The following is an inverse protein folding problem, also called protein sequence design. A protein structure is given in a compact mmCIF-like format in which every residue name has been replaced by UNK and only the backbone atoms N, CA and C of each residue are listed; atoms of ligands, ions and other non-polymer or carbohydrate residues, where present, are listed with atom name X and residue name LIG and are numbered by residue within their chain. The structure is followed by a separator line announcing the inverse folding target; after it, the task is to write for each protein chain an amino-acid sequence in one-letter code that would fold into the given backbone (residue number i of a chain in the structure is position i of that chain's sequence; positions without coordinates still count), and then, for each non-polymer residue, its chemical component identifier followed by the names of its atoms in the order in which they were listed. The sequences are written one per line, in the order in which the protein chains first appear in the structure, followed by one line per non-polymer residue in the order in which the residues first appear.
data_IF_012818224013
#
_entry.id   IF_012818224013
#
_cell.length_a   1.000
_cell.length_b   1.000
_cell.length_c   1.000
_cell.angle_alpha   90.00
_cell.angle_beta   90.00
_cell.angle_gamma   90.00
#
_symmetry.space_group_name_H-M   'P 1'
#
loop_
_entity.id
_entity.type
_entity.pdbx_description
1 polymer ?
#
# COMPACT_ATOMS: atom_id res chain seq x y z
N UNK A 1 11.32 22.07 -11.46
CA UNK A 1 11.19 23.12 -10.45
C UNK A 1 12.08 22.97 -9.32
N UNK A 2 13.13 24.09 -9.22
CA UNK A 2 14.12 24.23 -7.90
C UNK A 2 13.24 24.88 -6.59
N UNK A 3 13.50 24.46 -5.90
CA UNK A 3 12.52 24.95 -4.29
C UNK A 3 13.43 25.00 -3.33
N UNK A 4 13.70 26.51 -3.15
CA UNK A 4 14.57 26.50 -1.68
C UNK A 4 13.92 26.74 -0.34
N UNK A 5 14.15 26.30 0.45
CA UNK A 5 13.36 26.15 1.88
C UNK A 5 14.45 26.84 2.82
N UNK A 6 13.65 27.36 3.67
CA UNK A 6 14.58 28.00 5.20
C UNK A 6 14.23 26.76 6.16
N UNK A 7 15.16 26.56 6.92
CA UNK A 7 14.98 25.54 7.68
C UNK A 7 16.09 25.26 8.96
N UNK A 8 15.99 24.94 9.90
CA UNK A 8 17.21 24.77 10.69
C UNK A 8 17.84 23.56 10.30
N UNK A 9 18.86 24.15 10.67
CA UNK A 9 20.14 22.95 10.63
C UNK A 9 20.37 21.12 11.10
N UNK A 10 19.32 21.69 12.44
CA UNK A 10 19.17 20.36 13.20
C UNK A 10 17.85 19.42 12.49
N UNK A 11 16.82 20.04 12.32
CA UNK A 11 15.79 19.31 11.20
C UNK A 11 16.21 18.67 9.88
N UNK A 12 17.07 19.43 9.45
CA UNK A 12 17.96 18.74 8.41
C UNK A 12 18.62 17.41 8.34
N UNK A 13 19.09 17.56 9.59
CA UNK A 13 20.05 16.47 10.10
C UNK A 13 18.86 15.32 9.90
N UNK A 14 18.82 15.82 10.87
CA UNK A 14 17.15 14.61 11.32
C UNK A 14 16.61 14.35 9.86
N UNK A 15 15.84 15.29 9.34
CA UNK A 15 15.65 14.64 8.05
C UNK A 15 16.39 14.00 7.02
N UNK A 16 17.84 14.23 6.93
CA UNK A 16 18.80 13.17 6.28
C UNK A 16 18.41 11.85 7.31
N UNK A 17 18.78 11.55 8.29
CA UNK A 17 18.82 10.45 9.02
C UNK A 17 17.78 9.40 8.83
N UNK A 18 16.65 10.44 8.64
CA UNK A 18 15.32 9.78 8.34
C UNK A 18 14.99 8.91 6.98
N UNK A 19 15.62 9.94 5.80
CA UNK A 19 15.90 9.93 4.51
C UNK A 19 16.71 8.34 4.54
N UNK A 20 18.04 8.65 4.96
CA UNK A 20 18.86 7.36 5.19
C UNK A 20 18.37 5.92 5.45
N UNK A 21 17.16 5.85 6.36
CA UNK A 21 16.81 4.57 7.15
C UNK A 21 15.75 4.28 6.36
N UNK A 22 15.22 5.17 5.54
CA UNK A 22 14.28 4.59 4.25
C UNK A 22 14.63 4.17 3.20
N UNK A 23 15.89 4.42 3.00
CA UNK A 23 16.86 4.29 1.56
C UNK A 23 16.95 5.25 0.55
N UNK A 24 16.81 6.21 1.04
CA UNK A 24 16.58 7.36 0.02
C UNK A 24 17.17 8.34 0.22
N UNK A 25 16.89 9.69 -0.15
CA UNK A 25 17.55 11.08 -0.48
C UNK A 25 16.87 12.00 0.28
N UNK A 26 17.11 12.73 0.90
CA UNK A 26 16.24 14.04 1.74
C UNK A 26 15.00 14.59 0.71
N UNK A 27 15.99 15.15 -0.86
CA UNK A 27 15.09 15.84 -1.80
C UNK A 27 14.18 15.00 -2.35
N UNK A 28 14.33 13.39 -2.70
CA UNK A 28 13.28 12.72 -2.91
C UNK A 28 12.30 12.72 -2.32
N UNK A 29 12.26 12.25 -0.49
CA UNK A 29 11.73 12.61 0.55
C UNK A 29 10.75 13.66 0.21
N UNK A 30 11.47 15.38 0.56
CA UNK A 30 10.68 16.12 -0.14
C UNK A 30 9.96 16.27 -0.62
N UNK A 31 10.14 15.98 -2.41
CA UNK A 31 9.39 16.06 -3.71
C UNK A 31 8.52 14.85 -2.93
N UNK A 32 8.29 13.58 -2.34
CA UNK A 32 7.24 12.81 -2.26
C UNK A 32 6.11 13.39 -0.90
N UNK A 33 6.52 13.81 -0.39
CA UNK A 33 5.79 14.42 0.51
C UNK A 33 5.10 15.68 -0.54
N UNK A 34 5.93 16.58 -1.06
CA UNK A 34 4.75 18.10 -1.57
C UNK A 34 4.14 17.00 -2.76
N UNK A 35 4.22 16.05 -3.01
CA UNK A 35 3.59 15.35 -4.75
C UNK A 35 2.49 14.78 -3.77
N UNK A 36 2.45 14.60 -2.10
CA UNK A 36 1.21 13.71 -1.72
C UNK A 36 0.50 14.95 -0.89
N UNK A 37 1.17 15.93 -0.80
CA UNK A 37 0.26 17.58 -0.34
C UNK A 37 -0.73 18.08 -1.22
N UNK A 38 0.33 18.57 -2.38
CA UNK A 38 -0.36 18.80 -3.27
C UNK A 38 -0.91 17.89 -4.34
N UNK A 39 -1.26 16.45 -4.27
CA UNK A 39 -1.98 15.75 -4.41
C UNK A 39 -2.26 14.36 -3.32
N UNK A 40 -3.52 15.41 -2.70
CA UNK A 40 -4.44 14.37 -2.62
C UNK A 40 -4.40 13.63 -4.29
N UNK A 41 -4.20 12.57 -4.10
CA UNK A 41 -3.55 11.41 -5.67
C UNK A 41 -5.71 11.95 -5.90
N UNK A 42 -6.05 12.63 -6.97
CA UNK A 42 -7.43 12.74 -7.91
C UNK A 42 -8.00 11.37 -7.38
N UNK A 43 -9.24 10.71 -7.36
CA UNK A 43 -9.64 9.77 -7.44
C UNK A 43 -9.82 8.76 -8.28
N UNK A 44 -9.47 9.74 -9.38
CA UNK A 44 -9.30 9.50 -10.85
C UNK A 44 -7.85 8.85 -10.75
N UNK A 45 -6.45 9.33 -10.48
CA UNK A 45 -5.60 8.64 -10.48
C UNK A 45 -5.48 7.14 -9.50
N UNK A 46 -5.80 7.12 -8.49
CA UNK A 46 -6.20 6.23 -7.47
C UNK A 46 -6.56 5.13 -8.49
N UNK A 47 -7.91 5.36 -9.15
CA UNK A 47 -8.98 4.44 -10.02
C UNK A 47 -8.08 4.11 -10.85
N UNK A 48 -7.37 4.90 -11.88
CA UNK A 48 -6.24 4.28 -13.18
C UNK A 48 -5.18 3.61 -12.48
N UNK A 49 -4.56 4.13 -10.90
CA UNK A 49 -3.59 2.73 -10.96
C UNK A 49 -3.86 1.63 -10.10
N UNK A 50 -5.37 1.69 -9.42
CA UNK A 50 -5.87 0.48 -9.27
C UNK A 50 -6.58 -0.64 -10.50
N UNK A 51 -7.15 0.02 -11.28
CA UNK A 51 -7.32 -0.66 -12.73
C UNK A 51 -6.06 -1.01 -13.56
N UNK A 52 -4.85 -0.41 -13.25
CA UNK A 52 -3.68 -1.18 -14.14
C UNK A 52 -3.43 -2.31 -13.31
N UNK A 53 -3.55 -2.37 -11.93
CA UNK A 53 -3.36 -3.81 -11.05
C UNK A 53 -4.35 -5.03 -11.51
N UNK A 54 -5.42 -4.69 -11.40
CA UNK A 54 -6.43 -5.79 -12.17
C UNK A 54 -6.37 -6.06 -13.40
N UNK A 55 -5.75 -5.15 -14.14
CA UNK A 55 -5.18 -5.96 -15.80
C UNK A 55 -4.13 -6.22 -15.50
N UNK A 56 -3.41 -6.01 -14.68
CA UNK A 56 -1.66 -7.25 -14.63
C UNK A 56 -2.22 -8.53 -13.77
N UNK A 57 -2.60 -8.19 -12.61
CA UNK A 57 -3.21 -9.47 -11.84
C UNK A 57 -4.73 -9.80 -11.41
N UNK A 58 -5.54 -10.18 -12.92
CA UNK A 58 -6.96 -10.46 -12.42
C UNK A 58 -7.18 -10.81 -11.01
N UNK A 59 -8.61 -10.14 -10.85
CA UNK A 59 -9.04 -10.63 -9.22
C UNK A 59 -9.80 -12.40 -9.93
N UNK A 60 -9.17 -13.47 -8.38
CA UNK A 60 -9.63 -14.39 -8.44
C UNK A 60 -10.91 -14.39 -8.88
N UNK A 61 -11.47 -15.61 -9.74
CA UNK A 61 -12.96 -15.70 -10.38
C UNK A 61 -13.41 -17.03 -9.15
N UNK A 62 -14.68 -16.63 -8.13
CA UNK A 62 -15.28 -17.45 -7.79
C UNK A 62 -15.77 -18.69 -8.19
N UNK A 63 -15.74 -19.75 -8.29
CA UNK A 63 -16.57 -21.03 -8.96
C UNK A 63 -18.29 -20.41 -9.37
N UNK A 64 -18.97 -20.42 -10.37
CA UNK A 64 -19.96 -20.47 -10.75
C UNK A 64 -21.22 -20.70 -9.55
N UNK A 65 -22.44 -20.16 -8.51
CA UNK A 65 -22.84 -20.64 -7.86
C UNK A 65 -22.15 -20.29 -6.14
N UNK A 66 -20.54 -20.14 -6.43
CA UNK A 66 -20.55 -19.57 -5.27
C UNK A 66 -20.60 -18.84 -4.34
N UNK A 67 -21.02 -18.65 -3.08
CA UNK A 67 -21.52 -17.76 -1.94
C UNK A 67 -20.49 -18.30 -1.06
N UNK A 68 -20.46 -16.84 -0.02
CA UNK A 68 -19.42 -17.06 0.83
C UNK A 68 -20.25 -17.10 2.04
N UNK A 69 -19.67 -18.67 2.38
CA UNK A 69 -19.92 -19.30 4.08
C UNK A 69 -18.84 -18.89 5.14
N UNK A 70 -19.67 -18.28 5.78
CA UNK A 70 -18.02 -18.01 6.72
C UNK A 70 -18.06 -19.48 7.91
N UNK A 71 -18.62 -19.93 8.03
CA UNK A 71 -18.53 -21.56 8.54
C UNK A 71 -17.83 -22.12 8.25
N UNK A 72 -17.62 -22.39 6.26
CA UNK A 72 -16.44 -22.83 5.46
C UNK A 72 -15.34 -22.45 5.87
N UNK A 73 -14.53 -21.48 6.24
CA UNK A 73 -13.18 -20.86 7.28
C UNK A 73 -12.99 -21.41 8.16
N UNK A 74 -13.81 -21.99 9.26
CA UNK A 74 -13.53 -22.75 10.45
C UNK A 74 -14.19 -24.15 10.51
N UNK A 75 -14.46 -24.75 9.41
CA UNK A 75 -14.84 -25.90 9.23
C UNK A 75 -14.06 -26.98 9.97
N UNK A 76 -12.56 -26.65 9.70
CA UNK A 76 -11.56 -27.67 10.13
C UNK A 76 -10.99 -27.35 11.63
N UNK A 77 -11.47 -25.95 11.94
CA UNK A 77 -11.58 -25.66 13.97
C UNK A 77 -12.75 -26.60 14.60
N UNK A 78 -13.71 -26.59 13.68
CA UNK A 78 -14.88 -26.66 14.57
C UNK A 78 -15.26 -28.40 14.63
N UNK A 79 -14.71 -28.85 13.86
CA UNK A 79 -14.96 -30.70 13.48
C UNK A 79 -13.76 -31.09 13.30
N UNK A 80 -13.03 -30.81 13.77
CA UNK A 80 -11.78 -31.87 14.25
C UNK A 80 -11.25 -32.90 13.32
N UNK A 81 -10.98 -32.94 12.38
CA UNK A 81 -10.06 -33.97 11.52
C UNK A 81 -10.27 -35.48 11.69
N UNK A 82 -11.46 -35.90 11.27
CA UNK A 82 -11.79 -36.95 11.52
C UNK A 82 -10.83 -37.86 11.42
N UNK A 83 -10.20 -38.81 12.13
CA UNK A 83 -9.03 -40.02 11.64
C UNK A 83 -9.39 -41.06 11.18
N UNK A 84 -8.96 -40.56 9.61
CA UNK A 84 -9.01 -41.74 8.93
C UNK A 84 -8.83 -43.30 9.73
N UNK A 85 -9.50 -44.65 9.98
CA UNK A 85 -8.80 -45.66 10.19
C UNK A 85 -8.76 -46.63 9.34
#
# INVERSE_FOLDING_TARGET
MNLTLAVDEETVEKAREVARQQGTSLNALIRDYIERLAGNPSGAVIAARLQAHWDEDPPGRSAPGWRFDRAEIYDERLHGKKRDE
#
